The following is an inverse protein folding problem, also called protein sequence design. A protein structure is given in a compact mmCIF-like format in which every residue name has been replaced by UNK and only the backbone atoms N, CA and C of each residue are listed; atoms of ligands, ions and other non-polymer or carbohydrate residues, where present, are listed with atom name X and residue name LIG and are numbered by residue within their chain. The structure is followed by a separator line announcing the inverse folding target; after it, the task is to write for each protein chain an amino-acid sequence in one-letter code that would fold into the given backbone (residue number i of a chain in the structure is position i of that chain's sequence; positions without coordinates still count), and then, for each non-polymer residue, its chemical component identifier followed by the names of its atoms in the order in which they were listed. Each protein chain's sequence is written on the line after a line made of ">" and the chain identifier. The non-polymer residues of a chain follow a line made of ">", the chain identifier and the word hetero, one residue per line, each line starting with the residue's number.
data_IF_546215611185
#
_entry.id   IF_546215611185
#
_cell.length_a   1.000
_cell.length_b   1.000
_cell.length_c   1.000
_cell.angle_alpha   90.00
_cell.angle_beta   90.00
_cell.angle_gamma   90.00
#
_symmetry.space_group_name_H-M   'P 1'
#
loop_
_entity.id
_entity.type
_entity.pdbx_description
1 polymer ?
#
# COMPACT_ATOMS: atom_id res chain seq x y z
N UNK A 1 -14.12 21.16 4.79
CA UNK A 1 -14.42 19.87 4.73
C UNK A 1 -14.68 19.58 6.15
N UNK A 2 -15.14 19.08 6.43
CA UNK A 2 -15.56 18.21 8.28
C UNK A 2 -15.24 16.70 7.16
N UNK A 3 -14.24 15.93 7.77
CA UNK A 3 -14.03 14.40 7.86
C UNK A 3 -14.69 13.98 8.78
N UNK A 4 -15.94 12.79 8.86
CA UNK A 4 -16.58 12.33 10.09
C UNK A 4 -16.63 13.36 10.74
N UNK A 5 -17.45 14.65 10.26
CA UNK A 5 -17.57 15.32 11.71
C UNK A 5 -16.74 15.87 12.41
N UNK A 6 -15.86 15.68 12.41
CA UNK A 6 -14.02 15.74 13.49
C UNK A 6 -13.78 16.83 12.15
N UNK A 7 -13.05 18.22 12.99
CA UNK A 7 -11.98 18.80 12.45
C UNK A 7 -11.02 18.57 12.43
N UNK A 8 -9.81 19.43 11.55
CA UNK A 8 -8.93 19.28 11.43
C UNK A 8 -7.90 18.92 12.84
N UNK A 9 -8.27 19.80 13.94
CA UNK A 9 -7.67 20.53 14.87
C UNK A 9 -7.85 19.08 15.75
N UNK A 10 -9.43 18.49 15.71
CA UNK A 10 -9.41 17.39 16.96
C UNK A 10 -8.81 16.16 15.76
N UNK A 11 -8.63 15.53 14.94
CA UNK A 11 -7.78 14.49 14.18
C UNK A 11 -6.62 14.85 14.84
N UNK A 12 -5.73 16.67 14.48
CA UNK A 12 -4.67 16.34 15.45
C UNK A 12 -3.66 15.82 16.60
N UNK A 13 -5.13 16.52 17.56
CA UNK A 13 -4.93 15.71 19.29
C UNK A 13 -4.93 14.37 19.08
N UNK A 14 -6.07 13.56 18.22
CA UNK A 14 -5.40 12.18 18.31
C UNK A 14 -4.63 11.75 17.67
N UNK A 15 -3.81 12.14 16.71
CA UNK A 15 -3.02 11.95 16.13
C UNK A 15 -1.67 11.76 17.09
N UNK A 16 -1.50 12.82 17.95
CA UNK A 16 -0.04 13.65 18.69
C UNK A 16 -1.05 12.86 19.93
N UNK A 17 -1.96 11.99 20.61
CA UNK A 17 -1.78 11.15 21.72
C UNK A 17 -1.68 9.68 21.04
N UNK A 18 -2.03 9.24 19.58
CA UNK A 18 -1.26 8.20 19.38
C UNK A 18 0.17 8.24 18.53
N UNK A 19 0.95 9.19 18.39
CA UNK A 19 2.44 9.04 18.50
C UNK A 19 3.21 9.20 19.79
N UNK A 20 2.26 9.65 21.26
CA UNK A 20 2.51 9.52 22.56
C UNK A 20 2.93 7.70 22.22
N UNK A 21 1.82 6.88 22.36
CA UNK A 21 1.85 5.81 22.93
C UNK A 21 2.82 4.88 21.16
N UNK A 22 2.84 5.30 20.38
CA UNK A 22 3.54 4.65 19.25
C UNK A 22 4.81 5.23 18.96
N UNK A 23 4.77 6.59 18.70
CA UNK A 23 5.70 7.07 19.03
C UNK A 23 6.26 7.69 16.94
N UNK A 24 6.79 9.24 16.84
CA UNK A 24 6.79 9.35 15.95
C UNK A 24 7.62 8.94 14.63
N UNK A 25 8.79 8.10 15.00
CA UNK A 25 9.39 7.38 14.07
C UNK A 25 9.18 5.78 13.62
N UNK A 26 7.97 5.28 14.48
CA UNK A 26 7.18 4.21 14.22
C UNK A 26 6.22 4.76 13.04
N UNK A 27 5.37 4.82 13.14
CA UNK A 27 4.77 5.62 12.07
C UNK A 27 5.43 5.50 10.48
N UNK A 28 6.25 6.17 10.06
CA UNK A 28 7.11 6.20 9.10
C UNK A 28 7.92 4.74 8.91
N UNK A 29 8.56 4.27 9.75
CA UNK A 29 8.91 2.91 9.76
C UNK A 29 7.33 1.65 8.93
N UNK A 30 6.46 1.48 9.94
CA UNK A 30 5.25 1.29 9.08
C UNK A 30 4.76 1.19 7.94
N UNK A 31 4.71 2.50 7.67
CA UNK A 31 4.48 2.86 6.48
C UNK A 31 5.83 2.84 5.61
N UNK A 32 7.08 2.52 5.65
CA UNK A 32 8.04 2.17 4.52
C UNK A 32 7.90 0.46 4.39
N UNK A 33 7.84 -0.09 5.55
CA UNK A 33 7.58 -1.83 5.70
C UNK A 33 6.43 -2.12 5.03
N UNK A 34 4.77 -1.33 5.15
CA UNK A 34 3.97 -1.76 4.24
C UNK A 34 4.15 -1.34 3.20
N UNK A 35 4.48 -0.48 2.69
CA UNK A 35 5.05 0.02 1.25
C UNK A 35 5.70 -1.10 0.36
N UNK A 36 7.02 -1.12 0.80
CA UNK A 36 7.86 -2.54 0.49
C UNK A 36 7.12 -3.38 0.19
N UNK A 37 5.80 -4.07 0.70
CA UNK A 37 5.16 -5.19 0.71
C UNK A 37 4.10 -5.02 -0.02
N UNK A 38 3.49 -3.67 -0.06
CA UNK A 38 2.67 -3.53 -1.42
C UNK A 38 3.25 -3.37 -2.83
N UNK A 39 4.79 -2.67 -2.55
CA UNK A 39 5.17 -2.37 -4.00
C UNK A 39 6.03 -4.35 -4.43
N UNK A 40 6.62 -5.10 -3.65
CA UNK A 40 6.68 -6.67 -4.23
C UNK A 40 5.43 -7.01 -4.24
N UNK A 41 3.79 -6.94 -4.06
CA UNK A 41 3.11 -7.76 -4.62
C UNK A 41 2.45 -7.48 -5.76
N UNK A 42 2.92 -5.98 -6.14
CA UNK A 42 2.32 -5.16 -7.51
C UNK A 42 3.77 -6.00 -8.30
N UNK A 43 4.94 -6.01 -8.18
CA UNK A 43 5.71 -6.44 -8.61
C UNK A 43 5.40 -7.84 -9.19
N UNK A 44 5.06 -8.97 -8.42
CA UNK A 44 5.05 -10.22 -8.60
C UNK A 44 3.59 -10.40 -9.27
N UNK A 45 2.39 -9.65 -8.79
CA UNK A 45 1.89 -9.41 -9.39
C UNK A 45 1.61 -9.02 -11.35
N UNK A 46 2.37 -8.11 -11.58
CA UNK A 46 2.74 -8.11 -13.02
C UNK A 46 3.58 -8.63 -13.77
N UNK A 47 4.84 -9.49 -12.76
CA UNK A 47 5.21 -10.52 -13.33
C UNK A 47 4.33 -11.91 -13.51
N UNK A 48 3.50 -12.23 -13.19
CA UNK A 48 2.77 -13.14 -13.26
C UNK A 48 1.81 -12.97 -14.48
N UNK A 49 1.36 -11.69 -14.38
CA UNK A 49 0.24 -11.52 -15.90
C UNK A 49 1.15 -11.59 -16.93
N UNK A 50 2.76 -10.81 -16.78
CA UNK A 50 3.22 -10.83 -18.30
C UNK A 50 3.48 -12.76 -18.17
N UNK A 51 3.74 -13.10 -17.37
CA UNK A 51 3.96 -14.64 -17.92
C UNK A 51 2.44 -15.78 -18.79
N UNK A 52 1.26 -15.21 -17.64
CA UNK A 52 0.23 -15.66 -18.20
C UNK A 52 0.05 -15.14 -19.98
N UNK A 53 0.24 -13.63 -19.93
CA UNK A 53 0.34 -13.11 -21.19
C UNK A 53 1.21 -14.10 -22.25
N UNK A 54 2.53 -14.10 -22.01
CA UNK A 54 3.41 -15.15 -23.08
C UNK A 54 2.95 -16.27 -23.17
N UNK A 55 2.38 -16.94 -22.42
CA UNK A 55 1.70 -18.20 -22.26
C UNK A 55 0.54 -18.16 -23.18
N UNK A 56 -0.45 -17.77 -22.70
CA UNK A 56 -1.75 -17.45 -23.88
C UNK A 56 -1.11 -17.35 -25.15
N UNK A 57 -0.35 -16.45 -25.47
CA UNK A 57 0.25 -16.11 -26.88
C UNK A 57 1.27 -16.61 -27.67
N UNK A 58 1.83 -17.72 -27.19
CA UNK A 58 2.58 -19.12 -27.05
C UNK A 58 1.83 -20.16 -27.86
N UNK A 59 0.08 -20.49 -27.18
CA UNK A 59 -0.64 -21.61 -27.68
C UNK A 59 -1.42 -20.75 -28.57
N UNK A 60 -1.56 -19.65 -29.44
CA UNK A 60 -2.42 -18.97 -30.74
C UNK A 60 -1.44 -19.65 -31.92
N UNK A 61 -0.23 -19.91 -31.45
CA UNK A 61 0.66 -19.73 -33.30
C UNK A 61 0.79 -21.52 -33.50
N UNK A 62 0.13 -22.14 -32.77
CA UNK A 62 0.14 -23.65 -33.11
C UNK A 62 -0.75 -24.37 -33.90
N UNK A 63 -2.30 -23.44 -34.09
CA UNK A 63 -3.15 -24.08 -34.61
C UNK A 63 -3.14 -23.17 -36.23
#
# INVERSE_FOLDING_TARGET
>A
MNFFGIGIPEIAVIVVLALLIFGPKRLPQLGKTIGKTIKGLQSASKEFESEINKTLKLNENDD
#
